data_IF_826684864362
#
_entry.id   IF_826684864362
#
_cell.length_a   1.000
_cell.length_b   1.000
_cell.length_c   1.000
_cell.angle_alpha   90.00
_cell.angle_beta   90.00
_cell.angle_gamma   90.00
#
_symmetry.space_group_name_H-M   'P 1'
#
loop_
_entity.id
_entity.type
_entity.pdbx_description
1 polymer ?
#
# COMPACT_ATOMS: atom_id res chain seq x y z
N UNK A 1 -26.24 -14.11 -14.96
CA UNK A 1 -25.51 -15.23 -14.30
C UNK A 1 -23.70 -14.67 -14.26
N UNK A 2 -23.32 -14.60 -15.20
CA UNK A 2 -22.13 -14.36 -15.55
C UNK A 2 -21.33 -13.04 -15.34
N UNK A 3 -22.06 -11.98 -14.85
CA UNK A 3 -21.41 -10.53 -15.29
C UNK A 3 -20.93 -10.39 -13.72
N UNK A 4 -21.32 -10.87 -12.56
CA UNK A 4 -21.02 -10.32 -11.23
C UNK A 4 -19.39 -10.72 -11.17
N UNK A 5 -19.05 -12.10 -11.76
CA UNK A 5 -17.84 -12.46 -11.12
C UNK A 5 -16.44 -11.96 -12.04
N UNK A 6 -16.86 -11.10 -12.93
CA UNK A 6 -15.67 -10.02 -14.02
C UNK A 6 -15.84 -9.06 -13.10
N UNK A 7 -16.71 -8.20 -12.11
CA UNK A 7 -16.79 -7.41 -11.56
C UNK A 7 -16.02 -7.35 -10.80
N UNK A 8 -16.10 -8.71 -9.48
CA UNK A 8 -15.62 -9.36 -8.79
C UNK A 8 -13.50 -9.13 -8.75
N UNK A 9 -13.33 -9.71 -9.91
CA UNK A 9 -12.04 -9.74 -10.14
C UNK A 9 -11.82 -9.08 -10.44
N UNK A 10 -12.55 -7.60 -11.54
CA UNK A 10 -11.69 -6.05 -12.01
C UNK A 10 -11.39 -5.26 -10.47
N UNK A 11 -12.42 -5.50 -9.27
CA UNK A 11 -12.06 -4.91 -8.27
C UNK A 11 -10.96 -5.26 -6.91
N UNK A 12 -10.54 -6.59 -7.15
CA UNK A 12 -9.27 -7.62 -6.66
C UNK A 12 -8.54 -7.14 -7.39
N UNK A 13 -8.45 -7.15 -8.65
CA UNK A 13 -7.11 -6.36 -9.24
C UNK A 13 -6.46 -4.83 -9.16
N UNK A 14 -7.65 -4.15 -8.69
CA UNK A 14 -7.46 -2.83 -8.50
C UNK A 14 -6.77 -2.52 -7.08
N UNK A 15 -7.74 -3.55 -5.89
CA UNK A 15 -7.04 -3.06 -4.98
C UNK A 15 -5.29 -3.74 -4.42
N UNK A 16 -5.07 -4.73 -5.39
CA UNK A 16 -3.24 -5.34 -5.51
C UNK A 16 -2.42 -4.28 -5.99
N UNK A 17 -3.25 -3.78 -7.37
CA UNK A 17 -2.48 -2.90 -7.75
C UNK A 17 -2.12 -1.25 -7.07
N UNK A 18 -3.16 -1.03 -6.10
CA UNK A 18 -3.30 -0.20 -4.73
C UNK A 18 -2.24 -0.28 -3.61
N UNK A 19 -2.26 -1.51 -2.97
CA UNK A 19 -1.54 -2.07 -1.96
C UNK A 19 0.31 -2.12 -2.66
N UNK A 20 0.29 -2.47 -4.29
CA UNK A 20 1.78 -2.50 -4.53
C UNK A 20 1.94 -0.91 -4.71
N UNK A 21 1.27 -0.25 -5.24
CA UNK A 21 1.56 1.30 -5.08
C UNK A 21 2.04 1.80 -3.86
N UNK A 22 1.59 1.24 -2.75
CA UNK A 22 1.24 2.04 -1.31
C UNK A 22 2.81 1.14 -1.27
N UNK A 23 2.84 0.36 -1.24
CA UNK A 23 4.24 -0.48 -0.84
C UNK A 23 5.73 -0.34 -1.64
N UNK A 24 5.30 0.41 -2.99
CA UNK A 24 6.42 1.06 -3.60
C UNK A 24 7.24 2.14 -3.47
N UNK A 25 6.00 2.82 -2.76
CA UNK A 25 6.07 4.90 -2.59
C UNK A 25 6.35 4.87 -1.21
N UNK A 26 6.16 3.85 -0.35
CA UNK A 26 6.54 3.79 1.36
C UNK A 26 8.02 3.12 0.59
N UNK A 27 8.75 2.36 -0.08
CA UNK A 27 10.15 1.71 0.03
C UNK A 27 10.72 3.20 -0.76
N UNK A 28 10.44 4.26 -1.70
CA UNK A 28 10.72 5.04 -2.25
C UNK A 28 10.88 5.95 -0.98
N UNK A 29 10.10 5.95 0.08
CA UNK A 29 10.26 6.93 0.91
C UNK A 29 11.05 6.57 2.50
N UNK A 30 11.47 5.42 1.63
CA UNK A 30 12.36 4.49 3.12
C UNK A 30 12.03 3.68 4.46
N UNK A 31 10.07 4.06 4.16
CA UNK A 31 9.38 3.71 5.05
C UNK A 31 9.17 2.01 4.80
N UNK A 32 9.14 1.44 6.41
CA UNK A 32 8.90 -0.13 6.64
C UNK A 32 8.08 -0.54 5.78
N UNK A 33 8.17 -0.95 4.60
CA UNK A 33 7.47 -1.18 3.43
C UNK A 33 6.07 -2.46 4.01
N UNK A 34 6.58 -3.79 5.01
CA UNK A 34 5.76 -4.18 5.95
C UNK A 34 4.60 -3.82 6.70
N UNK A 35 4.75 -2.53 7.17
CA UNK A 35 4.37 -1.61 7.71
C UNK A 35 3.14 -1.16 7.04
N UNK A 36 3.52 -0.81 5.87
CA UNK A 36 3.22 0.20 4.92
C UNK A 36 2.17 -1.20 4.09
N UNK A 37 2.35 -2.37 4.16
CA UNK A 37 1.98 -3.40 2.76
C UNK A 37 0.36 -3.73 4.16
N UNK A 38 0.55 -4.13 5.49
CA UNK A 38 0.03 -3.90 6.43
C UNK A 38 -1.36 -2.98 6.14
N UNK A 39 -0.68 -1.60 6.66
CA UNK A 39 -1.48 -0.76 6.49
C UNK A 39 -2.18 -0.31 4.95
N UNK A 40 -2.08 -0.73 4.03
CA UNK A 40 -2.50 -1.15 2.79
C UNK A 40 -3.44 -1.91 2.92
N UNK A 41 -3.18 -3.08 3.11
CA UNK A 41 -4.24 -3.71 3.04
C UNK A 41 -6.12 -3.79 4.55
N UNK A 42 -5.53 -2.73 5.36
CA UNK A 42 -6.33 -2.62 6.51
C UNK A 42 -6.96 -1.19 5.97
N UNK A 43 -6.17 -0.26 5.82
CA UNK A 43 -6.86 1.00 5.21
C UNK A 43 -7.18 1.36 4.18
N UNK A 44 -6.56 0.02 3.15
CA UNK A 44 -7.05 -0.51 1.33
C UNK A 44 -6.37 1.27 0.92
N UNK A 45 -7.12 1.63 -0.47
CA UNK A 45 -6.52 2.85 -1.06
C UNK A 45 -6.16 3.87 -0.16
N UNK A 46 -6.73 4.57 1.49
CA UNK A 46 -6.37 5.14 1.50
C UNK A 46 -5.67 5.39 2.33
N UNK A 47 -4.77 4.23 2.46
CA UNK A 47 -3.33 4.25 2.92
C UNK A 47 -2.28 5.44 1.80
N UNK A 48 -2.71 5.14 0.54
CA UNK A 48 -1.66 6.09 0.16
C UNK A 48 -1.40 7.68 -0.13
N UNK A 49 -2.83 8.01 0.67
CA UNK A 49 -3.05 9.72 1.13
C UNK A 49 -1.69 9.72 2.37
N UNK A 50 -2.21 8.34 3.10
CA UNK A 50 -1.37 8.99 4.42
C UNK A 50 -0.03 8.63 4.33
N UNK A 51 0.61 7.81 3.07
CA UNK A 51 1.89 7.80 3.19
C UNK A 51 2.80 8.84 2.54
N UNK A 52 1.30 9.57 1.44
CA UNK A 52 1.80 11.19 0.93
C UNK A 52 2.13 11.81 2.13
N UNK A 53 1.07 12.02 3.08
CA UNK A 53 1.40 13.08 4.31
C UNK A 53 2.40 12.62 5.29
N UNK A 54 3.23 11.12 5.82
CA UNK A 54 4.29 11.13 6.34
C UNK A 54 5.32 11.44 5.48
N UNK A 55 5.73 12.34 6.41
CA UNK A 55 7.34 12.48 6.24
C UNK A 55 7.81 11.33 6.45
N UNK A 56 9.31 11.24 5.29
CA UNK A 56 10.07 10.28 4.67
C UNK A 56 10.84 9.87 5.66
N UNK A 57 10.84 8.92 6.54
CA UNK A 57 11.38 8.36 7.53
C UNK A 57 12.51 7.65 6.67
N UNK A 58 14.08 8.42 6.95
CA UNK A 58 15.12 8.11 6.02
C UNK A 58 15.59 7.45 7.72
N UNK A 59 15.54 5.82 7.04
CA UNK A 59 16.00 4.90 8.31
C UNK A 59 17.25 5.22 8.45
N UNK A 60 17.39 5.76 9.85
CA UNK A 60 18.53 5.75 10.35
C UNK A 60 18.64 4.28 11.25
N UNK A 61 19.35 3.64 10.56
CA UNK A 61 20.05 2.17 11.19
C UNK A 61 20.73 2.63 12.56
N UNK A 62 19.98 2.77 13.52
CA UNK A 62 20.61 2.59 15.02
C UNK A 62 20.34 1.07 15.23
N UNK A 63 21.38 0.47 14.91
CA UNK A 63 22.12 -0.89 15.33
C UNK A 63 21.59 -0.84 17.13
N UNK A 64 20.91 -1.55 17.91
CA UNK A 64 20.99 -2.06 19.15
C UNK A 64 21.40 -3.40 19.10
#
# INVERSE_FOLDING_TARGET
MFSGAFSMAYLILIIIFFVFLAQFIAKKKGLDPVYWAVMGGIFGPLAIPVILLIKSKKSNSEQI
#
